data_IF_983790126431
#
_entry.id   IF_983790126431
#
_cell.length_a   1.000
_cell.length_b   1.000
_cell.length_c   1.000
_cell.angle_alpha   90.00
_cell.angle_beta   90.00
_cell.angle_gamma   90.00
#
_symmetry.space_group_name_H-M   'P 1'
#
loop_
_entity.id
_entity.type
_entity.pdbx_description
1 polymer ?
#
# COMPACT_ATOMS: atom_id res chain seq x y z
N UNK A 1 -34.05 -70.93 -8.80
CA UNK A 1 -33.42 -69.90 -7.65
C UNK A 1 -32.43 -68.80 -7.77
N UNK A 2 -31.90 -68.04 -8.65
CA UNK A 2 -30.99 -67.43 -8.79
C UNK A 2 -31.07 -65.73 -8.14
N UNK A 3 -30.36 -65.48 -7.63
CA UNK A 3 -29.88 -64.22 -7.19
C UNK A 3 -29.08 -63.49 -7.08
N UNK A 4 -29.17 -62.66 -8.22
CA UNK A 4 -28.29 -61.43 -8.76
C UNK A 4 -28.51 -60.36 -7.63
N UNK A 5 -27.03 -60.69 -6.85
CA UNK A 5 -26.96 -59.79 -6.10
C UNK A 5 -25.64 -58.46 -7.10
N UNK A 6 -26.15 -56.99 -6.70
CA UNK A 6 -25.53 -55.99 -7.55
C UNK A 6 -24.26 -55.42 -6.75
N UNK A 7 -23.37 -55.29 -7.70
CA UNK A 7 -22.20 -54.42 -7.66
C UNK A 7 -22.45 -53.27 -6.64
N UNK A 8 -22.02 -52.66 -5.88
CA UNK A 8 -21.88 -51.22 -4.92
C UNK A 8 -20.59 -50.77 -5.45
N UNK A 9 -20.37 -49.96 -6.00
CA UNK A 9 -19.20 -48.97 -6.30
C UNK A 9 -18.67 -48.72 -4.94
N UNK A 10 -18.15 -48.66 -3.98
CA UNK A 10 -17.09 -48.02 -2.97
C UNK A 10 -17.11 -46.72 -2.66
N UNK A 11 -17.54 -45.43 -2.05
CA UNK A 11 -17.41 -44.58 -2.72
C UNK A 11 -16.23 -43.72 -1.96
N UNK A 12 -15.62 -43.02 -2.91
CA UNK A 12 -14.58 -42.04 -3.00
C UNK A 12 -14.48 -40.98 -1.98
N UNK A 13 -14.77 -41.14 -0.78
CA UNK A 13 -14.60 -40.05 0.31
C UNK A 13 -13.67 -38.56 -0.66
N UNK A 14 -13.96 -37.25 0.12
CA UNK A 14 -13.00 -36.34 -0.91
C UNK A 14 -11.82 -35.78 -0.09
N UNK A 15 -10.98 -36.80 0.91
CA UNK A 15 -10.01 -36.88 1.52
C UNK A 15 -8.95 -37.39 0.57
N UNK A 16 -9.23 -38.46 -0.29
CA UNK A 16 -8.32 -39.18 -1.08
C UNK A 16 -7.42 -38.07 -2.08
N UNK A 17 -8.43 -37.01 -2.50
CA UNK A 17 -7.39 -35.84 -3.51
C UNK A 17 -6.70 -35.03 -2.60
N UNK A 18 -6.67 -34.75 -1.50
CA UNK A 18 -5.90 -34.19 -0.82
C UNK A 18 -5.22 -34.64 -0.77
N UNK A 19 -4.92 -35.51 -0.11
CA UNK A 19 -3.38 -36.41 -0.06
C UNK A 19 -2.40 -36.52 -1.37
N UNK A 20 -3.15 -36.49 -2.52
CA UNK A 20 -2.06 -36.52 -3.61
C UNK A 20 -1.25 -35.39 -3.99
N UNK A 21 -2.11 -33.76 -3.75
CA UNK A 21 -1.63 -32.58 -4.06
C UNK A 21 0.16 -32.50 -2.92
N UNK A 22 -0.06 -32.93 -2.03
CA UNK A 22 0.72 -32.76 -1.33
C UNK A 22 2.67 -33.40 -1.67
N UNK A 23 2.52 -34.26 -2.48
CA UNK A 23 3.69 -35.09 -3.59
C UNK A 23 4.20 -34.63 -4.16
N UNK A 24 3.56 -33.67 -5.14
CA UNK A 24 4.18 -33.12 -6.24
C UNK A 24 5.38 -31.52 -6.20
N UNK A 25 5.90 -31.87 -4.81
CA UNK A 25 6.43 -30.77 -4.67
C UNK A 25 8.18 -30.96 -4.55
N UNK A 26 8.66 -32.25 -4.95
CA UNK A 26 10.18 -32.49 -5.07
C UNK A 26 11.06 -32.57 -6.05
N UNK A 27 10.87 -31.86 -7.17
CA UNK A 27 11.64 -32.09 -8.38
C UNK A 27 12.46 -30.33 -8.51
N UNK A 28 11.26 -29.67 -8.30
CA UNK A 28 11.96 -28.07 -8.45
C UNK A 28 13.02 -27.79 -7.09
N UNK A 29 12.76 -28.19 -5.97
CA UNK A 29 13.68 -28.22 -4.76
C UNK A 29 15.15 -29.13 -4.84
N UNK A 30 15.14 -30.27 -5.66
CA UNK A 30 15.91 -31.10 -5.87
C UNK A 30 16.93 -30.50 -6.86
N UNK A 31 16.45 -29.58 -7.73
CA UNK A 31 17.12 -29.01 -8.64
C UNK A 31 18.10 -27.58 -8.29
N UNK A 32 17.21 -27.08 -7.28
CA UNK A 32 17.64 -25.83 -6.69
C UNK A 32 19.13 -26.21 -5.61
N UNK A 33 18.65 -26.97 -5.10
CA UNK A 33 19.71 -27.73 -4.23
C UNK A 33 20.89 -28.18 -5.11
N UNK A 34 20.99 -28.63 -5.94
CA UNK A 34 21.71 -29.29 -6.97
C UNK A 34 22.51 -28.26 -7.54
N UNK A 35 21.98 -27.53 -7.70
CA UNK A 35 22.91 -26.00 -8.28
C UNK A 35 23.22 -25.38 -7.04
N UNK A 36 23.42 -25.11 -5.97
CA UNK A 36 23.71 -24.66 -4.80
C UNK A 36 24.98 -25.43 -4.70
N UNK A 37 24.80 -26.86 -4.76
CA UNK A 37 25.87 -27.87 -4.32
C UNK A 37 27.08 -27.62 -5.58
N UNK A 38 26.69 -27.18 -7.13
CA UNK A 38 27.78 -26.98 -7.75
C UNK A 38 27.89 -25.93 -7.16
N UNK A 39 27.94 -25.17 -7.12
CA UNK A 39 28.60 -23.68 -6.65
C UNK A 39 29.10 -23.79 -5.41
N UNK A 40 29.22 -24.80 -4.69
CA UNK A 40 29.80 -25.07 -3.11
C UNK A 40 31.19 -25.45 -3.59
N UNK A 41 32.46 -24.40 -2.88
CA UNK A 41 33.50 -24.60 -3.22
C UNK A 41 33.94 -26.18 -2.88
N UNK A 42 34.94 -26.75 -3.26
CA UNK A 42 35.57 -28.04 -2.67
C UNK A 42 36.48 -28.01 -2.29
N UNK A 43 37.21 -26.78 -1.36
CA UNK A 43 37.90 -26.58 -0.35
C UNK A 43 37.56 -26.43 0.98
N UNK A 44 38.23 -27.40 2.01
CA UNK A 44 37.86 -27.39 3.23
C UNK A 44 37.43 -26.17 3.99
N UNK A 45 38.17 -24.91 3.26
CA UNK A 45 38.36 -23.69 4.13
C UNK A 45 37.20 -22.63 3.91
N UNK A 46 36.85 -22.88 2.20
CA UNK A 46 35.55 -22.52 1.80
C UNK A 46 34.12 -22.93 2.40
N UNK A 47 33.90 -24.23 2.51
CA UNK A 47 33.17 -25.11 3.34
C UNK A 47 32.90 -24.39 4.85
N UNK A 48 33.80 -24.23 5.47
CA UNK A 48 33.65 -23.66 7.08
C UNK A 48 33.51 -22.16 7.29
N UNK A 49 34.14 -20.99 6.28
CA UNK A 49 34.07 -20.22 6.13
C UNK A 49 32.08 -20.03 5.87
N UNK A 50 31.59 -20.68 4.26
CA UNK A 50 30.20 -20.35 4.57
C UNK A 50 29.30 -20.86 5.81
N UNK A 51 29.39 -21.53 6.37
CA UNK A 51 28.89 -22.25 7.27
C UNK A 51 28.64 -20.85 8.46
N UNK A 52 29.71 -20.09 8.65
CA UNK A 52 29.94 -19.37 9.44
C UNK A 52 29.16 -18.03 9.13
N UNK A 53 28.96 -17.46 7.53
CA UNK A 53 28.93 -16.43 7.23
C UNK A 53 27.54 -16.44 6.75
N UNK A 54 26.58 -17.69 6.14
CA UNK A 54 25.55 -17.74 5.69
C UNK A 54 24.47 -17.66 6.77
N UNK A 55 24.64 -17.73 7.48
CA UNK A 55 23.50 -17.35 8.40
C UNK A 55 23.27 -16.12 8.92
N UNK A 56 24.57 -15.70 9.25
CA UNK A 56 24.58 -13.58 9.64
C UNK A 56 24.15 -12.96 8.19
N UNK A 57 24.71 -13.28 6.68
CA UNK A 57 23.61 -12.68 5.84
C UNK A 57 22.20 -13.49 5.60
N UNK A 58 21.84 -14.37 5.80
CA UNK A 58 20.14 -14.80 6.24
C UNK A 58 19.74 -14.04 7.03
N UNK A 59 20.14 -13.55 8.32
CA UNK A 59 19.43 -12.65 9.55
C UNK A 59 20.07 -11.33 8.88
N UNK A 60 20.84 -10.63 8.43
CA UNK A 60 21.00 -9.35 7.79
C UNK A 60 19.90 -9.05 6.56
N UNK A 61 19.41 -10.37 5.83
CA UNK A 61 18.42 -9.80 4.57
C UNK A 61 17.46 -9.94 4.97
N UNK A 62 16.70 -10.46 6.28
CA UNK A 62 15.53 -10.76 7.15
C UNK A 62 15.61 -9.40 7.49
N UNK A 63 16.37 -8.83 8.70
CA UNK A 63 16.16 -7.73 9.50
C UNK A 63 16.28 -6.64 7.97
N UNK A 64 17.59 -6.23 7.19
CA UNK A 64 17.15 -5.34 6.35
C UNK A 64 15.36 -5.40 5.51
N UNK A 65 14.91 -6.76 5.06
CA UNK A 65 13.76 -6.45 4.30
C UNK A 65 12.52 -6.39 5.81
N UNK A 66 12.55 -6.01 7.20
CA UNK A 66 11.80 -6.07 7.94
C UNK A 66 11.85 -4.28 8.27
N UNK A 67 13.19 -3.73 8.15
CA UNK A 67 13.52 -2.83 8.40
C UNK A 67 12.73 -1.74 6.96
N UNK A 68 13.40 -2.36 5.84
CA UNK A 68 12.55 -1.58 4.65
C UNK A 68 11.24 -1.18 4.93
N UNK A 69 10.76 -2.19 4.93
CA UNK A 69 8.91 -2.64 5.40
C UNK A 69 8.40 -1.44 6.23
N UNK A 70 9.00 -1.56 7.52
CA UNK A 70 8.91 -0.59 8.50
C UNK A 70 9.12 0.86 8.09
N UNK A 71 10.15 0.88 7.59
CA UNK A 71 10.90 2.29 6.77
C UNK A 71 9.48 3.32 5.89
N UNK A 72 9.05 2.00 4.79
CA UNK A 72 7.93 2.98 4.14
C UNK A 72 6.94 2.91 4.61
N UNK A 73 6.18 1.97 5.45
CA UNK A 73 4.90 2.53 5.97
C UNK A 73 5.40 3.90 7.18
N UNK A 74 6.51 4.12 7.81
CA UNK A 74 5.86 5.49 8.58
C UNK A 74 6.95 6.69 7.63
N UNK A 75 7.65 6.04 7.05
CA UNK A 75 8.03 7.42 5.70
C UNK A 75 6.01 7.82 5.07
N UNK A 76 5.51 7.23 4.56
CA UNK A 76 4.05 7.22 3.83
C UNK A 76 3.31 8.14 5.40
N UNK A 77 3.03 7.52 6.41
CA UNK A 77 2.43 8.06 7.50
C UNK A 77 2.95 9.39 7.77
N UNK A 78 4.10 9.82 8.02
CA UNK A 78 4.37 11.18 8.48
C UNK A 78 4.38 12.22 7.15
N UNK A 79 4.89 11.45 5.99
CA UNK A 79 4.58 12.79 4.60
C UNK A 79 3.04 12.87 4.08
N UNK A 80 2.17 12.05 4.99
CA UNK A 80 0.44 12.58 4.70
C UNK A 80 -0.21 13.15 5.81
N UNK A 81 0.59 12.79 7.43
CA UNK A 81 0.19 13.87 8.25
C UNK A 81 0.19 15.49 7.92
N UNK A 82 1.95 15.24 7.65
CA UNK A 82 2.08 16.68 7.08
C UNK A 82 1.40 17.33 5.84
N UNK A 83 1.16 16.79 5.18
CA UNK A 83 0.52 17.52 3.98
C UNK A 83 -1.08 17.36 4.38
N UNK A 84 -1.51 16.48 4.96
CA UNK A 84 -3.07 16.67 5.35
C UNK A 84 -3.35 17.83 7.00
N UNK A 85 -2.23 17.97 7.19
CA UNK A 85 -1.57 19.21 8.34
C UNK A 85 -1.89 20.20 7.28
N UNK A 86 -1.00 20.83 6.26
CA UNK A 86 -1.06 21.78 5.82
C UNK A 86 -2.27 21.69 4.76
N UNK A 87 -2.95 20.72 4.61
CA UNK A 87 -4.46 21.50 4.22
C UNK A 87 -5.26 21.61 5.17
N UNK A 88 -5.57 20.93 6.59
CA UNK A 88 -5.85 21.39 7.65
C UNK A 88 -5.76 22.94 8.02
N UNK A 89 -4.79 23.54 7.89
CA UNK A 89 -4.26 25.19 8.18
C UNK A 89 -4.69 25.60 7.54
N UNK A 90 -4.93 25.47 5.50
CA UNK A 90 -5.58 26.11 4.74
C UNK A 90 -7.12 26.42 4.38
N UNK A 91 -7.55 25.12 5.43
CA UNK A 91 -8.97 25.22 5.53
C UNK A 91 -9.07 25.91 6.77
N UNK A 92 -8.61 25.94 7.83
CA UNK A 92 -8.81 26.69 9.28
C UNK A 92 -8.52 27.52 8.49
N UNK A 93 -7.94 28.83 7.97
CA UNK A 93 -7.53 29.92 7.88
C UNK A 93 -9.00 30.42 6.59
N UNK A 94 -9.26 29.35 5.60
CA UNK A 94 -10.37 30.16 5.03
C UNK A 94 -11.94 30.43 5.74
N UNK A 95 -11.92 29.32 7.02
CA UNK A 95 -13.02 29.18 7.42
C UNK A 95 -12.89 30.30 8.60
N UNK A 96 -11.50 30.90 9.39
CA UNK A 96 -11.28 32.27 10.00
C UNK A 96 -11.68 33.21 9.37
N UNK A 97 -11.03 33.22 8.12
CA UNK A 97 -10.89 34.61 7.45
C UNK A 97 -11.96 34.23 6.32
N UNK A 98 -13.28 34.49 5.76
CA UNK A 98 -14.18 34.15 5.12
C UNK A 98 -14.75 35.33 3.84
N UNK A 99 -13.01 36.45 3.50
CA UNK A 99 -13.47 37.24 2.67
C UNK A 99 -12.62 37.16 2.05
N UNK A 100 -13.36 37.01 0.50
CA UNK A 100 -13.28 36.25 -1.09
C UNK A 100 -11.65 37.04 -1.16
N UNK A 101 -11.55 38.43 -0.91
CA UNK A 101 -10.48 39.14 -1.56
C UNK A 101 -9.21 38.44 -0.72
N UNK A 102 -9.20 37.86 0.55
CA UNK A 102 -8.01 37.34 1.62
C UNK A 102 -7.89 35.85 0.59
N UNK A 103 -8.71 35.32 0.17
CA UNK A 103 -7.92 33.78 -0.50
C UNK A 103 -7.50 33.58 -1.63
N UNK A 104 -6.79 35.01 -1.88
CA UNK A 104 -5.80 35.13 -2.69
C UNK A 104 -4.51 35.00 -2.28
N UNK A 105 -4.35 36.00 -0.84
CA UNK A 105 -3.00 35.64 0.10
C UNK A 105 -3.16 34.25 0.45
N UNK A 106 -4.09 33.65 1.21
CA UNK A 106 -4.45 31.82 1.35
C UNK A 106 -3.71 30.86 0.07
N UNK A 107 -4.24 31.37 -0.87
CA UNK A 107 -3.73 30.22 -1.95
C UNK A 107 -2.40 30.55 -2.34
N UNK A 108 -1.57 31.75 -2.37
CA UNK A 108 -0.11 32.38 -2.46
C UNK A 108 0.49 31.80 -1.32
N UNK A 109 0.64 31.53 -0.46
CA UNK A 109 1.02 31.14 0.49
C UNK A 109 1.13 29.45 0.86
N UNK A 110 -0.11 29.08 0.52
CA UNK A 110 -0.16 27.45 0.07
C UNK A 110 0.48 26.79 -1.14
N UNK A 111 0.92 27.77 -1.97
CA UNK A 111 1.36 27.29 -3.07
C UNK A 111 3.05 27.91 -2.42
N UNK A 112 3.53 28.93 -2.09
CA UNK A 112 5.02 28.85 -1.49
C UNK A 112 5.68 28.38 -0.64
N UNK A 113 5.14 27.89 0.45
CA UNK A 113 4.89 27.31 1.88
C UNK A 113 5.11 26.13 1.85
N UNK A 114 3.66 25.77 0.99
CA UNK A 114 3.18 24.15 1.51
C UNK A 114 2.99 23.20 0.17
N UNK A 115 3.95 23.99 -0.74
CA UNK A 115 4.11 23.55 -1.97
C UNK A 115 2.58 22.37 -2.92
N UNK A 116 1.25 23.41 -2.38
CA UNK A 116 0.18 23.18 -2.37
C UNK A 116 -0.78 23.49 -3.52
N UNK A 117 -0.98 23.50 -4.71
CA UNK A 117 -2.01 24.14 -5.91
C UNK A 117 -3.07 24.00 -5.43
N UNK A 118 -4.15 24.91 -4.73
CA UNK A 118 -4.73 25.12 -3.98
C UNK A 118 -6.03 25.87 -5.60
N UNK A 119 -7.20 25.11 -5.41
CA UNK A 119 -8.14 25.68 -6.84
C UNK A 119 -9.57 25.52 -5.89
N UNK A 120 -10.28 26.86 -5.64
CA UNK A 120 -11.69 26.57 -4.81
C UNK A 120 -12.96 26.17 -6.60
N UNK A 121 -13.65 25.43 -5.92
CA UNK A 121 -14.70 24.78 -7.28
C UNK A 121 -15.85 25.70 -6.23
N UNK A 122 -16.99 25.93 -7.17
CA UNK A 122 -18.64 26.07 -7.28
C UNK A 122 -19.02 24.71 -6.29
N UNK A 123 -20.15 25.06 -5.65
CA UNK A 123 -20.27 23.66 -4.77
C UNK A 123 -21.30 22.40 -5.99
N UNK A 124 -20.33 21.82 -5.79
CA UNK A 124 -20.56 20.04 -6.78
C UNK A 124 -20.44 19.06 -6.50
N UNK A 125 -21.36 18.26 -6.03
CA UNK A 125 -20.66 16.71 -5.45
C UNK A 125 -19.69 16.11 -6.13
N UNK A 126 -19.32 15.88 -5.02
CA UNK A 126 -17.73 15.17 -4.82
C UNK A 126 -17.91 14.15 -5.44
N UNK A 127 -17.25 13.53 -6.74
CA UNK A 127 -17.01 12.59 -8.23
C UNK A 127 -17.16 11.17 -7.22
N UNK A 128 -17.80 10.28 -8.10
CA UNK A 128 -17.22 8.83 -7.51
C UNK A 128 -16.22 8.14 -6.96
N UNK A 129 -15.92 7.42 -6.23
CA UNK A 129 -14.50 6.93 -5.60
C UNK A 129 -14.29 6.30 -7.07
N UNK A 130 -12.81 6.92 -7.26
CA UNK A 130 -12.23 6.10 -7.99
C UNK A 130 -11.62 4.57 -8.07
N UNK A 131 -11.15 4.13 -9.13
CA UNK A 131 -10.24 2.82 -8.93
C UNK A 131 -9.22 3.00 -7.59
N UNK A 132 -8.78 2.02 -6.97
CA UNK A 132 -8.46 1.78 -5.34
C UNK A 132 -6.83 1.87 -6.39
N UNK A 133 -6.19 2.54 -6.04
CA UNK A 133 -4.39 2.29 -6.78
C UNK A 133 -3.77 1.37 -5.91
N UNK A 134 -2.60 0.50 -6.56
CA UNK A 134 -1.70 -0.11 -6.27
C UNK A 134 -0.98 -0.27 -5.08
N UNK A 135 -0.43 1.50 -4.76
CA UNK A 135 -0.39 1.79 -2.96
C UNK A 135 -1.25 2.42 -2.04
N UNK A 136 -2.35 1.10 -1.96
CA UNK A 136 -3.16 1.32 -0.63
C UNK A 136 -2.71 1.82 0.69
N UNK A 137 -1.48 1.62 1.04
CA UNK A 137 -1.03 2.26 1.99
C UNK A 137 -0.84 3.84 2.24
N UNK A 138 -1.22 4.51 0.97
CA UNK A 138 -1.05 5.60 0.86
C UNK A 138 -2.47 6.28 0.78
N UNK A 139 -3.36 5.43 0.59
CA UNK A 139 -4.68 6.36 0.05
C UNK A 139 -5.79 5.88 1.71
N UNK A 140 -4.74 4.96 2.24
CA UNK A 140 -5.30 4.80 3.62
C UNK A 140 -4.30 5.15 4.72
N UNK A 141 -3.37 6.17 4.41
CA UNK A 141 -2.59 6.92 5.50
C UNK A 141 -3.30 8.57 5.14
N UNK A 142 -3.46 8.62 4.06
CA UNK A 142 -4.77 9.89 3.61
C UNK A 142 -5.39 9.89 4.43
N UNK A 143 -6.57 9.09 4.23
CA UNK A 143 -8.18 9.02 4.14
C UNK A 143 -8.03 9.02 5.56
N UNK A 144 -7.36 8.13 6.61
CA UNK A 144 -7.13 8.15 7.72
C UNK A 144 -7.08 9.19 8.84
N UNK A 145 -6.07 10.28 7.97
CA UNK A 145 -5.37 11.75 8.46
C UNK A 145 -6.61 12.90 8.00
N UNK A 146 -6.98 12.66 6.79
CA UNK A 146 -8.09 13.37 6.76
C UNK A 146 -9.19 13.56 7.91
N UNK A 147 -9.58 12.24 7.76
CA UNK A 147 -10.75 12.07 8.74
C UNK A 147 -10.42 12.52 10.31
N UNK A 148 -9.00 12.03 10.32
CA UNK A 148 -8.95 12.72 11.84
C UNK A 148 -8.87 14.07 12.24
N UNK A 149 -8.00 14.73 10.76
CA UNK A 149 -8.04 16.16 11.12
C UNK A 149 -9.07 17.13 10.78
N UNK A 150 -9.47 16.63 9.81
CA UNK A 150 -10.79 17.71 8.94
C UNK A 150 -11.96 17.10 9.26
N UNK A 151 -12.08 15.70 9.41
CA UNK A 151 -13.73 15.58 9.86
C UNK A 151 -14.22 15.73 8.66
N UNK A 152 -14.57 16.03 7.10
CA UNK A 152 -15.47 16.47 6.23
C UNK A 152 -15.95 15.65 4.90
N UNK A 153 -16.58 15.83 4.55
CA UNK A 153 -16.96 14.76 2.81
C UNK A 153 -15.22 15.33 1.80
N UNK A 154 -14.68 14.10 1.79
CA UNK A 154 -13.78 14.16 1.17
C UNK A 154 -13.47 12.95 0.00
N UNK A 155 -12.82 13.19 -1.68
CA UNK A 155 -11.96 12.91 -2.46
C UNK A 155 -10.97 12.61 -2.93
N UNK A 156 -10.23 11.52 -2.98
CA UNK A 156 -8.85 11.01 -3.13
C UNK A 156 -8.51 10.52 -4.56
N UNK A 157 -7.36 11.15 -5.29
CA UNK A 157 -7.18 10.52 -6.61
C UNK A 157 -5.68 10.38 -6.64
N UNK A 158 -5.51 9.01 -6.58
CA UNK A 158 -3.84 8.87 -6.45
C UNK A 158 -3.82 7.94 -7.93
N UNK A 159 -4.67 7.87 -8.74
CA UNK A 159 -4.57 7.05 -10.30
C UNK A 159 -4.30 8.07 -11.01
N UNK A 160 -5.20 8.74 -11.35
CA UNK A 160 -5.42 9.68 -12.37
C UNK A 160 -4.01 10.52 -13.25
N UNK A 161 -3.41 10.63 -12.38
CA UNK A 161 -2.54 11.66 -12.79
C UNK A 161 -1.39 11.31 -12.21
N UNK A 162 -0.07 10.48 -12.69
CA UNK A 162 1.10 9.81 -12.12
C UNK A 162 2.02 9.89 -10.97
N UNK A 163 2.45 11.53 -10.94
CA UNK A 163 3.07 12.23 -10.13
C UNK A 163 2.41 13.24 -8.98
N UNK A 164 0.54 13.40 -9.11
CA UNK A 164 0.48 14.41 -8.31
C UNK A 164 -0.92 13.60 -7.53
N UNK A 165 -0.77 13.68 -6.35
CA UNK A 165 -2.29 13.55 -5.72
C UNK A 165 -3.78 14.51 -5.45
N UNK A 166 -4.41 14.28 -5.93
CA UNK A 166 -5.79 15.11 -6.07
C UNK A 166 -6.16 14.82 -4.88
N UNK A 167 -6.43 16.15 -4.15
CA UNK A 167 -7.41 15.80 -3.10
C UNK A 167 -8.45 17.24 -2.88
N UNK A 168 -9.68 16.44 -2.68
CA UNK A 168 -11.00 17.27 -3.01
C UNK A 168 -11.59 17.36 -1.42
N UNK A 169 -11.90 18.44 -1.00
CA UNK A 169 -12.54 18.75 0.75
C UNK A 169 -13.93 19.48 0.26
N UNK A 170 -14.81 18.97 1.17
CA UNK A 170 -16.43 19.51 0.58
C UNK A 170 -16.21 20.23 1.98
N UNK A 171 -16.35 21.93 1.58
CA UNK A 171 -16.70 23.29 2.67
C UNK A 171 -18.36 23.63 2.15
N UNK A 172 -18.25 24.51 3.56
CA UNK A 172 -20.08 24.75 3.07
C UNK A 172 -19.98 26.07 1.96
N UNK A 173 -20.65 25.37 0.87
CA UNK A 173 -21.19 26.20 -0.22
C UNK A 173 -19.86 26.54 -1.19
N UNK A 174 -18.56 25.66 -0.95
CA UNK A 174 -17.57 25.60 -2.00
C UNK A 174 -17.05 24.13 -1.33
N UNK A 175 -16.02 23.97 -2.49
CA UNK A 175 -15.40 22.77 -3.01
C UNK A 175 -13.79 23.11 -3.04
N UNK A 176 -12.92 22.73 -2.24
CA UNK A 176 -11.80 22.75 -1.83
C UNK A 176 -10.61 21.66 -3.13
N UNK A 177 -10.35 22.25 -3.94
CA UNK A 177 -9.39 20.86 -4.82
C UNK A 177 -7.96 21.64 -4.63
N UNK A 178 -7.17 20.52 -4.00
CA UNK A 178 -6.01 20.71 -4.11
C UNK A 178 -5.03 19.65 -4.51
N UNK A 179 -3.63 19.70 -5.02
CA UNK A 179 -3.13 19.31 -5.57
C UNK A 179 -1.46 19.37 -5.05
N UNK A 180 -1.50 18.23 -4.60
CA UNK A 180 0.52 17.38 -4.10
C UNK A 180 1.05 16.91 -4.72
N UNK A 181 2.39 17.43 -5.13
CA UNK A 181 3.32 16.78 -5.71
C UNK A 181 4.00 16.12 -4.93
#
# INVERSE_FOLDING_TARGET
MATTQLEQPKGSGPGDLALRTLRAMPRAWNRFWRLIALYMPKRLYARSLIIVIAPMILLQSVIAFVFMERHWQTVTQRLSQATISDIAAVIDMMETYPHDADYANIIRIAQDRMQLKVDLLPPDPLPPPGPKPFFSILDEALSSEITRQINRPFWIDTVGNSNVVEVRVQLEGKVLRVFVR
#
